data_IF_370190242141
#
_entry.id   IF_370190242141
#
_cell.length_a   1.000
_cell.length_b   1.000
_cell.length_c   1.000
_cell.angle_alpha   90.00
_cell.angle_beta   90.00
_cell.angle_gamma   90.00
#
_symmetry.space_group_name_H-M   'P 1'
#
loop_
_entity.id
_entity.type
_entity.pdbx_description
1 polymer ?
#
# COMPACT_ATOMS: atom_id res chain seq x y z
N UNK A 1 -0.50 -15.17 32.45
CA UNK A 1 -1.10 -13.87 32.71
C UNK A 1 -0.28 -12.88 31.43
N UNK A 2 -1.56 -12.57 31.21
CA UNK A 2 -1.90 -11.60 30.13
C UNK A 2 -1.21 -9.95 30.45
N UNK A 3 -0.04 -10.12 29.67
CA UNK A 3 0.87 -8.58 29.91
C UNK A 3 0.02 -7.73 28.78
N UNK A 4 -0.21 -6.53 29.29
CA UNK A 4 -0.84 -5.34 28.45
C UNK A 4 0.65 -4.47 27.95
N UNK A 5 0.76 -4.26 27.09
CA UNK A 5 1.93 -3.60 26.59
C UNK A 5 1.08 -1.90 25.94
N UNK A 6 1.02 -1.11 26.80
CA UNK A 6 0.11 -0.07 26.09
C UNK A 6 0.70 0.79 25.22
N UNK A 7 1.91 0.43 24.94
CA UNK A 7 2.17 1.60 23.13
C UNK A 7 2.93 0.22 22.41
N UNK A 8 1.68 -0.58 21.42
CA UNK A 8 1.77 -1.02 20.14
C UNK A 8 1.32 0.05 19.11
N UNK A 9 2.67 0.68 18.39
CA UNK A 9 2.28 1.22 17.18
C UNK A 9 2.12 0.41 16.21
N UNK A 10 1.35 1.45 15.13
CA UNK A 10 1.25 0.25 14.19
C UNK A 10 1.85 1.43 12.73
N UNK A 11 2.38 0.65 11.86
CA UNK A 11 3.31 1.82 10.99
C UNK A 11 2.84 0.75 9.86
N UNK A 12 2.20 1.83 8.60
CA UNK A 12 2.03 1.38 7.61
C UNK A 12 2.58 2.41 6.59
N UNK A 13 3.10 1.39 5.15
CA UNK A 13 3.38 1.88 4.01
C UNK A 13 2.65 1.71 3.00
N UNK A 14 2.49 2.16 2.10
CA UNK A 14 2.15 2.37 0.73
C UNK A 14 2.68 2.64 -0.34
N UNK A 15 2.71 1.91 -1.56
CA UNK A 15 3.56 2.32 -2.69
C UNK A 15 2.65 2.35 -4.09
N UNK A 16 2.55 2.73 -4.85
CA UNK A 16 1.86 2.97 -5.74
C UNK A 16 2.79 3.26 -7.52
N UNK A 17 2.39 2.38 -8.36
CA UNK A 17 3.59 2.48 -9.40
C UNK A 17 2.62 3.33 -10.42
N UNK A 18 2.77 4.05 -10.97
CA UNK A 18 2.22 4.58 -12.48
C UNK A 18 3.04 4.23 -13.67
N UNK A 19 2.61 3.64 -14.19
CA UNK A 19 3.38 3.07 -16.03
C UNK A 19 3.95 1.87 -15.98
N UNK A 20 3.71 0.93 -14.42
CA UNK A 20 4.91 -0.45 -14.55
C UNK A 20 4.17 -1.58 -15.72
N UNK A 21 3.11 -1.40 -16.71
CA UNK A 21 2.56 -1.88 -17.36
C UNK A 21 2.14 -1.26 -18.46
N UNK A 22 2.71 -1.35 -19.50
CA UNK A 22 2.78 -0.44 -21.26
C UNK A 22 1.77 -1.11 -21.74
N UNK A 23 1.01 -2.21 -21.43
CA UNK A 23 0.37 -2.54 -22.05
C UNK A 23 -1.01 -2.01 -21.43
N UNK A 24 -1.33 -1.95 -19.92
CA UNK A 24 -2.53 -1.86 -19.88
C UNK A 24 -2.27 -0.30 -19.21
N UNK A 25 -1.53 0.27 -19.20
CA UNK A 25 -1.44 1.46 -18.21
C UNK A 25 -2.05 1.21 -16.71
N UNK A 26 -2.29 0.31 -16.54
CA UNK A 26 -3.06 0.03 -15.14
C UNK A 26 -1.76 0.45 -13.51
N UNK A 27 -1.91 0.81 -12.69
CA UNK A 27 -0.78 1.16 -11.93
C UNK A 27 -1.26 -0.56 -10.43
N UNK A 28 -0.51 -0.36 -10.05
CA UNK A 28 -0.30 -1.53 -8.84
C UNK A 28 -0.34 -0.86 -7.64
N UNK A 29 -1.27 -0.91 -6.65
CA UNK A 29 -1.32 -0.11 -5.07
C UNK A 29 -0.82 -1.32 -4.73
N UNK A 30 0.45 -1.25 -3.63
CA UNK A 30 1.08 -1.77 -2.70
C UNK A 30 0.80 -1.29 -1.29
N UNK A 31 0.54 -2.36 0.05
CA UNK A 31 0.76 -1.58 1.40
C UNK A 31 0.95 -2.84 1.87
N UNK A 32 1.71 -2.05 2.96
CA UNK A 32 1.87 -3.43 4.56
C UNK A 32 1.96 -2.43 5.83
N UNK A 33 1.41 -3.34 6.57
CA UNK A 33 1.58 -2.74 8.28
C UNK A 33 2.25 -3.71 8.87
N UNK A 34 3.11 -2.72 9.79
CA UNK A 34 4.26 -3.72 10.93
C UNK A 34 3.18 -3.19 12.14
N UNK A 35 3.66 -3.98 13.67
CA UNK A 35 3.62 -4.10 14.44
C UNK A 35 4.99 -4.42 15.32
N UNK A 36 5.30 -3.36 16.26
CA UNK A 36 6.97 -3.75 16.73
C UNK A 36 7.69 -4.42 15.72
N UNK A 37 8.09 -3.77 14.59
CA UNK A 37 8.78 -4.12 13.82
C UNK A 37 8.43 -5.55 12.66
N UNK A 38 7.53 -6.12 12.97
CA UNK A 38 7.12 -6.96 12.29
C UNK A 38 6.05 -7.03 11.30
N UNK A 39 5.90 -7.39 9.96
CA UNK A 39 4.46 -7.45 9.41
C UNK A 39 3.36 -8.38 9.56
N UNK A 40 2.08 -7.71 9.85
CA UNK A 40 1.25 -7.92 10.40
C UNK A 40 -0.59 -8.37 8.90
N UNK A 41 -0.05 -7.29 8.69
CA UNK A 41 -0.62 -7.26 6.83
C UNK A 41 -0.16 -6.63 5.74
N UNK A 42 -0.28 -7.55 4.84
CA UNK A 42 0.53 -6.69 3.63
C UNK A 42 -0.72 -7.07 2.10
N UNK A 43 -0.33 -6.52 1.17
CA UNK A 43 -1.50 -6.73 -0.34
C UNK A 43 -0.45 -6.12 -1.39
N UNK A 44 -1.18 -6.33 -2.30
CA UNK A 44 -1.11 -5.80 -3.47
C UNK A 44 -2.38 -5.70 -4.27
N UNK A 45 -2.93 -4.17 -4.73
CA UNK A 45 -4.36 -4.58 -5.77
C UNK A 45 -3.47 -3.76 -7.63
N UNK A 46 -4.05 -4.74 -8.06
CA UNK A 46 -4.09 -4.34 -9.76
C UNK A 46 -4.93 -2.98 -10.02
N UNK A 47 -5.32 -1.78 -9.92
CA UNK A 47 -6.67 -1.13 -10.51
C UNK A 47 -6.84 -1.58 -11.69
N UNK A 48 -8.28 -1.64 -11.38
CA UNK A 48 -8.86 -2.30 -12.52
C UNK A 48 -9.34 -1.21 -13.59
N UNK A 49 -9.74 0.49 -12.70
CA UNK A 49 -9.86 1.64 -13.89
C UNK A 49 -8.25 2.35 -13.94
N UNK A 50 -8.41 2.81 -15.28
CA UNK A 50 -7.40 3.63 -15.67
C UNK A 50 -7.98 5.36 -15.18
N UNK A 51 -7.60 5.71 -14.51
CA UNK A 51 -7.87 7.78 -14.01
C UNK A 51 -7.17 8.15 -14.50
N UNK A 52 -7.81 8.20 -15.96
CA UNK A 52 -6.60 9.50 -16.74
C UNK A 52 -6.67 10.92 -15.77
N UNK A 53 -5.94 11.08 -14.93
CA UNK A 53 -5.53 12.60 -14.17
C UNK A 53 -4.67 13.46 -14.94
N UNK A 54 -5.29 14.18 -15.72
CA UNK A 54 -4.35 15.45 -16.94
C UNK A 54 -4.15 15.87 -16.05
N UNK A 55 -3.40 16.39 -15.15
CA UNK A 55 -2.47 17.86 -15.16
C UNK A 55 -2.08 18.83 -15.86
N UNK A 56 -3.00 19.06 -16.10
CA UNK A 56 -2.77 20.54 -17.28
C UNK A 56 -2.31 21.60 -16.21
N UNK A 57 -1.20 22.30 -16.96
CA UNK A 57 -0.22 22.82 -16.13
C UNK A 57 -0.43 24.58 -16.41
#
# INVERSE_FOLDING_TARGET
>A
PYRKVDHLEVIGYSDTDLGGCIDSRKSTTGFVFLISGGVISWGSKKQTVTAAHTMEA
#
